data_IF_440983689845
#
_entry.id   IF_440983689845
#
_cell.length_a   1.000
_cell.length_b   1.000
_cell.length_c   1.000
_cell.angle_alpha   90.00
_cell.angle_beta   90.00
_cell.angle_gamma   90.00
#
_symmetry.space_group_name_H-M   'P 1'
#
loop_
_entity.id
_entity.type
_entity.pdbx_description
1 polymer ?
#
# COMPACT_ATOMS: atom_id res chain seq x y z
N UNK A 1 -57.27 -35.90 -85.44
CA UNK A 1 -55.88 -35.82 -85.33
C UNK A 1 -55.67 -35.34 -83.97
N UNK A 2 -55.40 -36.88 -83.28
CA UNK A 2 -54.35 -36.75 -82.09
C UNK A 2 -52.94 -36.65 -82.13
N UNK A 3 -52.12 -36.02 -81.92
CA UNK A 3 -50.64 -35.83 -80.91
C UNK A 3 -51.17 -34.70 -80.20
N UNK A 4 -50.89 -34.66 -78.98
CA UNK A 4 -50.41 -35.23 -77.74
C UNK A 4 -49.04 -34.92 -77.64
N UNK A 5 -49.16 -34.10 -76.19
CA UNK A 5 -47.95 -33.79 -75.51
C UNK A 5 -47.45 -35.09 -74.97
N UNK A 6 -46.04 -34.96 -75.06
CA UNK A 6 -44.97 -35.76 -73.88
C UNK A 6 -43.31 -35.63 -74.66
N UNK A 7 -42.34 -35.42 -74.25
CA UNK A 7 -41.77 -35.07 -72.51
C UNK A 7 -40.08 -34.40 -72.96
N UNK A 8 -40.41 -33.15 -72.71
CA UNK A 8 -39.10 -32.52 -72.59
C UNK A 8 -38.59 -31.38 -70.67
N UNK A 9 -39.20 -32.77 -70.06
CA UNK A 9 -38.87 -32.59 -68.83
C UNK A 9 -37.75 -33.32 -68.24
N UNK A 10 -37.40 -34.30 -68.61
CA UNK A 10 -36.48 -35.33 -68.59
C UNK A 10 -35.00 -35.63 -68.77
N UNK A 11 -34.80 -34.41 -69.60
CA UNK A 11 -33.25 -33.86 -70.47
C UNK A 11 -32.63 -32.81 -69.39
N UNK A 12 -32.88 -33.16 -67.94
CA UNK A 12 -32.39 -32.03 -66.85
C UNK A 12 -31.19 -33.15 -65.58
N UNK A 13 -32.18 -34.01 -65.69
CA UNK A 13 -31.45 -35.34 -65.06
C UNK A 13 -30.33 -36.35 -64.84
N UNK A 14 -29.82 -36.05 -66.19
CA UNK A 14 -29.17 -37.20 -67.03
C UNK A 14 -27.75 -36.71 -67.89
N UNK A 15 -27.52 -35.64 -67.19
CA UNK A 15 -25.99 -35.24 -67.59
C UNK A 15 -24.74 -35.72 -66.82
N UNK A 16 -24.40 -36.65 -66.92
CA UNK A 16 -23.28 -37.47 -66.21
C UNK A 16 -22.10 -36.85 -66.75
N UNK A 17 -21.88 -35.42 -67.19
CA UNK A 17 -20.33 -34.97 -67.94
C UNK A 17 -19.92 -34.15 -67.00
N UNK A 18 -21.00 -33.77 -65.55
CA UNK A 18 -20.40 -32.73 -64.94
C UNK A 18 -19.87 -33.26 -63.80
N UNK A 19 -19.62 -34.20 -63.34
CA UNK A 19 -19.17 -35.16 -62.44
C UNK A 19 -17.29 -35.26 -61.89
N UNK A 20 -17.22 -35.60 -63.36
CA UNK A 20 -15.74 -35.48 -63.31
C UNK A 20 -14.92 -34.08 -63.02
N UNK A 21 -15.56 -33.28 -63.41
CA UNK A 21 -14.63 -31.85 -63.21
C UNK A 21 -14.88 -31.68 -61.43
N UNK A 22 -16.14 -31.85 -60.86
CA UNK A 22 -15.94 -31.64 -59.79
C UNK A 22 -15.38 -32.48 -58.68
N UNK A 23 -15.28 -33.67 -59.14
CA UNK A 23 -14.54 -34.78 -58.42
C UNK A 23 -13.29 -34.32 -58.11
N UNK A 24 -12.52 -34.21 -59.16
CA UNK A 24 -11.10 -33.23 -59.71
C UNK A 24 -10.93 -32.52 -58.20
N UNK A 25 -11.84 -31.06 -58.74
CA UNK A 25 -11.91 -30.26 -57.38
C UNK A 25 -11.89 -30.40 -56.16
N UNK A 26 -12.88 -31.56 -55.68
CA UNK A 26 -12.78 -32.35 -54.66
C UNK A 26 -11.79 -33.02 -54.27
N UNK A 27 -11.08 -33.07 -55.01
CA UNK A 27 -9.85 -34.17 -54.45
C UNK A 27 -8.54 -33.32 -54.34
N UNK A 28 -8.78 -31.96 -55.21
CA UNK A 28 -7.23 -31.02 -55.22
C UNK A 28 -7.80 -30.19 -54.08
N UNK A 29 -8.87 -29.97 -53.68
CA UNK A 29 -9.48 -29.42 -52.40
C UNK A 29 -8.82 -30.38 -51.16
N UNK A 30 -9.25 -31.17 -50.93
CA UNK A 30 -8.62 -32.59 -50.01
C UNK A 30 -6.96 -32.60 -49.95
N UNK A 31 -6.70 -32.81 -51.33
CA UNK A 31 -4.96 -32.95 -50.87
C UNK A 31 -3.98 -31.23 -50.50
N UNK A 32 -4.79 -29.67 -50.95
CA UNK A 32 -4.14 -28.97 -50.61
C UNK A 32 -4.83 -28.38 -48.80
N UNK A 33 -5.80 -29.39 -48.17
CA UNK A 33 -6.35 -29.12 -46.84
C UNK A 33 -5.63 -30.38 -45.98
N UNK A 34 -5.14 -31.22 -46.49
CA UNK A 34 -4.52 -32.10 -45.90
C UNK A 34 -3.02 -31.61 -46.25
N UNK A 35 -2.17 -31.12 -47.29
CA UNK A 35 -0.88 -30.97 -47.35
C UNK A 35 -0.69 -29.49 -45.88
N UNK A 36 -2.05 -28.30 -46.30
CA UNK A 36 -2.04 -27.17 -44.92
C UNK A 36 -1.71 -28.18 -43.53
N UNK A 37 -2.92 -28.89 -43.28
CA UNK A 37 -2.36 -29.10 -41.68
C UNK A 37 -1.66 -29.76 -41.46
N UNK A 38 -0.72 -30.72 -42.42
CA UNK A 38 0.24 -31.09 -42.07
C UNK A 38 1.67 -29.94 -41.73
N UNK A 39 1.14 -29.03 -42.27
CA UNK A 39 2.14 -27.74 -42.21
C UNK A 39 1.83 -27.22 -41.11
N UNK A 40 0.56 -26.65 -40.41
CA UNK A 40 0.30 -26.25 -39.51
C UNK A 40 0.57 -27.10 -38.52
N UNK A 41 0.64 -28.79 -38.35
CA UNK A 41 1.17 -29.24 -37.55
C UNK A 41 2.28 -29.47 -37.15
N UNK A 42 3.62 -29.24 -37.94
CA UNK A 42 4.78 -28.58 -37.92
C UNK A 42 5.10 -27.50 -37.72
N UNK A 43 4.48 -26.59 -37.62
CA UNK A 43 4.41 -25.23 -37.17
C UNK A 43 4.20 -25.52 -35.93
N UNK A 44 2.90 -26.19 -35.11
CA UNK A 44 2.72 -25.88 -33.97
C UNK A 44 3.84 -27.31 -33.44
N UNK A 45 4.23 -28.34 -33.76
CA UNK A 45 5.45 -28.77 -32.59
C UNK A 45 6.63 -27.65 -33.27
N UNK A 46 7.19 -26.83 -34.14
CA UNK A 46 8.48 -26.18 -34.02
C UNK A 46 7.71 -25.06 -32.82
N UNK A 47 6.92 -24.74 -32.78
CA UNK A 47 6.21 -23.37 -32.06
C UNK A 47 6.39 -24.01 -30.47
N UNK A 48 6.05 -25.84 -30.42
CA UNK A 48 5.73 -26.29 -29.15
C UNK A 48 7.26 -26.59 -28.69
N UNK A 49 8.43 -26.91 -29.48
CA UNK A 49 9.77 -27.17 -29.41
C UNK A 49 10.29 -25.75 -29.19
N UNK A 50 10.33 -24.71 -29.93
CA UNK A 50 10.66 -23.39 -29.33
C UNK A 50 10.64 -22.81 -27.97
N UNK A 51 9.03 -23.20 -27.54
CA UNK A 51 8.30 -22.87 -26.71
C UNK A 51 8.77 -23.42 -25.13
N UNK A 52 9.43 -24.70 -25.55
CA UNK A 52 9.91 -25.87 -24.48
C UNK A 52 11.31 -25.48 -24.17
N UNK A 53 11.97 -25.17 -25.48
CA UNK A 53 13.46 -24.93 -25.50
C UNK A 53 13.92 -23.63 -25.13
N UNK A 54 12.81 -22.67 -25.50
CA UNK A 54 13.22 -21.43 -25.14
C UNK A 54 13.41 -21.13 -23.23
N UNK A 55 12.61 -21.96 -23.03
CA UNK A 55 12.20 -22.18 -21.59
C UNK A 55 13.00 -23.38 -20.95
N UNK A 56 14.20 -23.46 -21.35
CA UNK A 56 14.98 -23.97 -20.19
C UNK A 56 15.42 -23.38 -19.26
N UNK A 57 14.59 -23.26 -18.25
CA UNK A 57 14.52 -22.68 -16.94
C UNK A 57 15.52 -22.84 -16.17
N UNK A 58 16.51 -22.41 -15.81
CA UNK A 58 17.28 -22.68 -14.50
C UNK A 58 17.21 -23.54 -13.74
N UNK A 59 16.97 -24.75 -13.13
CA UNK A 59 16.39 -24.97 -11.86
C UNK A 59 16.73 -24.59 -10.69
N UNK A 60 17.73 -23.51 -10.44
CA UNK A 60 18.08 -23.02 -9.20
C UNK A 60 17.45 -21.83 -9.38
N UNK A 61 17.33 -20.69 -10.57
CA UNK A 61 16.43 -19.45 -11.16
C UNK A 61 15.03 -19.69 -10.54
N UNK A 62 14.42 -20.95 -11.14
CA UNK A 62 13.33 -21.48 -10.93
C UNK A 62 12.53 -21.47 -8.55
N UNK A 63 13.81 -21.99 -8.42
CA UNK A 63 13.72 -22.65 -6.58
C UNK A 63 13.55 -20.97 -6.00
N UNK A 64 14.59 -20.21 -6.54
CA UNK A 64 15.03 -18.94 -5.87
C UNK A 64 13.41 -18.03 -6.30
N UNK A 65 12.79 -18.03 -7.61
CA UNK A 65 12.01 -17.32 -7.80
C UNK A 65 10.37 -17.51 -6.79
N UNK A 66 10.11 -19.07 -7.08
CA UNK A 66 9.03 -19.60 -6.24
C UNK A 66 8.95 -19.35 -4.25
N UNK A 67 10.31 -19.88 -3.97
CA UNK A 67 10.87 -19.06 -2.35
C UNK A 67 10.64 -17.63 -2.38
N UNK A 68 11.27 -16.86 -3.45
CA UNK A 68 10.69 -15.44 -3.59
C UNK A 68 8.85 -15.19 -3.36
N UNK A 69 8.83 -15.83 -3.93
CA UNK A 69 6.60 -15.36 -4.07
C UNK A 69 6.24 -16.23 -3.03
N UNK A 70 6.76 -17.62 -2.17
CA UNK A 70 6.38 -17.64 -0.94
C UNK A 70 6.27 -16.80 0.03
N UNK A 71 7.87 -16.46 0.14
CA UNK A 71 8.51 -15.77 1.25
C UNK A 71 7.64 -14.51 1.06
N UNK A 72 7.21 -13.81 0.01
CA UNK A 72 6.19 -12.40 -0.13
C UNK A 72 5.28 -12.82 0.65
N UNK A 73 4.40 -14.09 0.40
CA UNK A 73 3.52 -14.43 0.85
C UNK A 73 3.33 -14.75 2.49
N UNK A 74 4.28 -14.87 3.23
CA UNK A 74 4.95 -15.20 4.16
C UNK A 74 5.20 -13.74 5.26
N UNK A 75 6.00 -12.41 4.22
CA UNK A 75 5.67 -11.44 4.89
C UNK A 75 4.17 -10.60 4.43
N UNK A 76 3.48 -10.64 3.59
CA UNK A 76 2.02 -10.90 3.84
C UNK A 76 1.49 -11.09 4.46
N UNK A 77 1.39 -12.12 5.36
CA UNK A 77 0.33 -12.54 6.50
C UNK A 77 0.99 -11.65 7.94
N UNK A 78 2.32 -12.00 7.60
CA UNK A 78 2.65 -11.14 9.08
C UNK A 78 2.55 -9.89 8.88
N UNK A 79 2.32 -9.03 7.88
CA UNK A 79 2.37 -7.85 8.00
C UNK A 79 0.60 -7.40 8.14
N UNK A 80 -0.24 -8.43 7.69
CA UNK A 80 -1.89 -8.24 8.01
C UNK A 80 -2.08 -9.04 9.79
N UNK A 81 -1.36 -9.48 10.20
CA UNK A 81 -1.69 -9.74 11.81
C UNK A 81 -0.99 -8.56 12.60
N UNK A 82 -0.11 -7.41 11.65
CA UNK A 82 0.40 -6.67 12.62
C UNK A 82 -0.34 -5.80 12.51
N UNK A 83 -1.11 -5.21 11.60
CA UNK A 83 -2.03 -4.34 10.81
C UNK A 83 -3.67 -4.20 11.40
N UNK A 84 -4.10 -6.13 11.41
CA UNK A 84 -5.23 -6.31 12.13
C UNK A 84 -4.70 -5.80 13.69
N UNK A 85 -3.76 -6.36 14.20
CA UNK A 85 -3.26 -6.03 15.79
C UNK A 85 -3.41 -4.44 15.96
N UNK A 86 -2.74 -3.43 15.22
CA UNK A 86 -3.03 -2.04 15.50
C UNK A 86 -4.32 -1.46 15.52
N UNK A 87 -5.43 -1.99 14.43
CA UNK A 87 -6.91 -1.66 14.13
C UNK A 87 -7.59 -2.17 15.56
N UNK A 88 -7.27 -3.13 16.16
CA UNK A 88 -7.64 -3.77 17.37
C UNK A 88 -7.21 -2.77 18.77
N UNK A 89 -6.17 -2.36 18.85
CA UNK A 89 -5.86 -1.09 19.36
C UNK A 89 -5.62 0.17 19.33
N UNK A 90 -6.40 1.09 19.39
CA UNK A 90 -7.04 2.34 19.02
C UNK A 90 -6.37 3.42 20.39
N UNK A 91 -5.72 4.14 20.77
CA UNK A 91 -4.92 5.04 21.35
C UNK A 91 -6.11 6.50 20.89
N UNK A 92 -7.32 6.34 21.93
CA UNK A 92 -8.01 8.16 21.88
C UNK A 92 -7.65 9.32 22.13
N UNK A 93 -6.80 9.03 23.66
CA UNK A 93 -5.78 9.42 24.49
C UNK A 93 -4.93 9.51 25.29
N UNK A 94 -3.73 9.91 25.47
CA UNK A 94 -2.82 8.75 26.58
C UNK A 94 -3.07 9.15 27.56
N UNK A 95 -3.47 8.17 28.25
CA UNK A 95 -3.44 8.38 30.05
C UNK A 95 -2.58 9.04 30.46
N UNK A 96 -2.47 10.37 31.62
CA UNK A 96 -1.13 10.80 32.21
C UNK A 96 -0.56 11.95 31.76
N UNK A 97 -0.56 12.09 30.12
CA UNK A 97 0.30 13.35 30.09
C UNK A 97 -0.71 14.83 29.75
N UNK A 98 -0.01 16.07 30.09
CA UNK A 98 -0.11 17.43 30.30
C UNK A 98 -0.96 17.86 28.52
N UNK A 99 -0.70 17.37 27.47
CA UNK A 99 -1.12 17.83 26.22
C UNK A 99 -2.57 17.63 25.92
N UNK A 100 -3.68 18.28 26.28
CA UNK A 100 -4.83 17.82 25.26
C UNK A 100 -4.71 18.51 24.45
N UNK A 101 -5.67 18.08 23.46
CA UNK A 101 -5.95 18.76 22.17
C UNK A 101 -6.56 20.30 22.49
N UNK A 102 -6.55 20.82 22.27
CA UNK A 102 -7.10 22.52 22.66
C UNK A 102 -6.86 23.46 21.44
N UNK A 103 -7.97 24.40 21.06
CA UNK A 103 -8.17 25.40 20.05
C UNK A 103 -8.77 26.58 20.91
N UNK A 104 -8.50 27.90 20.66
CA UNK A 104 -8.69 29.22 21.16
C UNK A 104 -9.01 30.24 20.30
N UNK A 105 -9.81 31.04 20.37
CA UNK A 105 -10.20 32.36 19.65
C UNK A 105 -9.79 31.98 17.94
N UNK A 106 -10.65 31.03 17.37
CA UNK A 106 -10.44 30.19 15.89
C UNK A 106 -8.57 29.73 15.87
N UNK A 107 -7.70 29.97 16.42
CA UNK A 107 -6.50 29.24 16.13
C UNK A 107 -6.32 27.47 15.96
N UNK A 108 -5.94 27.18 15.14
CA UNK A 108 -6.28 26.09 14.94
C UNK A 108 -4.75 25.45 14.34
N UNK A 109 -4.40 24.53 15.26
CA UNK A 109 -3.01 23.51 14.33
C UNK A 109 -3.94 21.84 14.65
N UNK A 110 -3.30 21.19 13.19
CA UNK A 110 -3.29 19.90 13.22
C UNK A 110 -2.77 19.14 12.69
N UNK A 111 -1.71 17.85 13.30
CA UNK A 111 -0.93 17.02 12.71
C UNK A 111 -1.47 16.43 11.63
N UNK A 112 -1.17 16.05 10.21
CA UNK A 112 -1.64 15.61 9.58
C UNK A 112 -1.33 14.01 8.97
N UNK A 113 0.04 13.74 10.47
CA UNK A 113 0.31 12.77 10.42
C UNK A 113 0.88 12.19 11.97
N UNK A 114 -0.01 11.68 12.71
CA UNK A 114 0.20 11.42 14.03
C UNK A 114 1.38 10.30 14.77
N UNK A 115 1.69 9.77 13.67
CA UNK A 115 2.83 8.20 14.07
C UNK A 115 3.64 8.43 13.30
N UNK A 116 4.56 8.99 13.90
CA UNK A 116 5.99 9.52 13.26
C UNK A 116 7.58 7.86 13.97
N UNK A 117 8.36 7.53 12.92
CA UNK A 117 9.44 7.19 13.54
C UNK A 117 10.59 8.44 13.60
N UNK A 118 11.66 8.26 14.28
CA UNK A 118 12.69 9.15 13.74
C UNK A 118 13.13 9.50 12.45
N UNK A 119 13.50 10.37 12.26
CA UNK A 119 14.34 11.03 11.32
C UNK A 119 13.32 10.58 9.69
N UNK A 120 11.81 11.02 10.04
CA UNK A 120 10.50 10.86 9.43
C UNK A 120 10.20 12.73 9.55
N UNK A 121 9.35 13.35 8.88
CA UNK A 121 8.75 14.42 8.57
C UNK A 121 7.24 14.54 9.08
N UNK A 122 7.34 14.92 10.66
CA UNK A 122 5.91 15.64 10.83
C UNK A 122 5.15 16.99 9.75
N UNK A 123 4.05 16.58 9.08
CA UNK A 123 2.79 17.77 8.89
C UNK A 123 2.19 18.59 9.24
N UNK A 124 2.51 19.68 9.70
CA UNK A 124 1.23 20.26 9.80
C UNK A 124 0.41 21.17 9.69
N UNK A 125 -0.48 21.63 9.96
CA UNK A 125 -1.66 22.46 9.28
C UNK A 125 -2.15 23.53 10.33
N UNK A 126 -1.98 24.64 9.80
CA UNK A 126 -1.91 25.45 11.25
C UNK A 126 -3.15 26.68 10.25
N UNK A 127 -3.75 27.03 11.08
CA UNK A 127 -5.45 27.82 10.48
C UNK A 127 -5.05 29.02 11.49
N UNK A 128 -4.99 30.19 11.06
CA UNK A 128 -5.36 31.31 11.93
C UNK A 128 -6.72 31.82 11.57
N UNK A 129 -7.23 32.61 12.55
CA UNK A 129 -8.12 33.43 12.41
C UNK A 129 -8.16 34.59 11.48
N UNK A 130 -9.86 35.04 10.72
CA UNK A 130 -9.33 36.00 10.04
C UNK A 130 -10.21 36.81 10.05
N UNK A 131 -9.85 38.14 10.65
CA UNK A 131 -10.51 39.11 10.91
C UNK A 131 -10.54 39.45 12.06
N UNK A 132 -9.34 40.33 12.90
CA UNK A 132 -9.50 40.49 14.17
C UNK A 132 -10.57 42.12 14.23
N UNK A 133 -10.27 42.43 13.64
CA UNK A 133 -11.24 43.72 13.46
C UNK A 133 -12.46 44.14 14.03
N UNK A 134 -13.24 43.04 14.33
CA UNK A 134 -14.61 43.18 14.88
C UNK A 134 -14.87 43.35 16.39
N UNK A 135 -13.66 42.67 16.62
CA UNK A 135 -13.96 42.49 18.47
C UNK A 135 -12.98 42.72 19.13
N UNK A 136 -12.06 43.39 18.53
CA UNK A 136 -10.34 43.10 19.02
C UNK A 136 -9.35 44.09 19.13
N UNK A 137 -9.99 45.65 18.65
CA UNK A 137 -8.68 46.72 18.27
C UNK A 137 -7.70 47.19 19.61
N UNK A 138 -7.92 46.76 20.53
CA UNK A 138 -7.34 47.30 21.62
C UNK A 138 -6.06 46.17 22.37
N UNK A 139 -6.24 44.93 21.98
CA UNK A 139 -5.68 43.86 23.13
C UNK A 139 -4.23 42.62 22.10
N UNK A 140 -4.30 42.92 20.81
CA UNK A 140 -3.80 41.70 20.18
C UNK A 140 -3.16 42.66 18.81
N UNK A 141 -2.44 43.57 19.05
CA UNK A 141 -1.64 44.25 18.76
C UNK A 141 -0.02 44.12 18.57
N UNK A 142 1.10 43.21 17.95
CA UNK A 142 2.74 43.58 18.27
C UNK A 142 2.62 42.22 18.92
N UNK A 143 1.89 40.98 18.59
CA UNK A 143 2.79 40.01 19.56
C UNK A 143 2.67 38.99 18.31
N UNK A 144 3.66 38.36 18.59
CA UNK A 144 4.46 36.98 17.55
C UNK A 144 3.77 35.84 17.46
N UNK A 145 3.38 35.50 16.87
CA UNK A 145 3.03 34.06 16.54
C UNK A 145 4.35 32.71 16.31
N UNK A 146 3.99 31.87 16.96
CA UNK A 146 5.03 31.11 17.66
C UNK A 146 4.90 29.54 17.42
N UNK A 147 5.24 28.51 16.78
CA UNK A 147 4.99 27.74 16.71
C UNK A 147 6.24 26.31 17.54
N UNK A 148 6.01 26.25 18.19
CA UNK A 148 7.05 25.42 19.14
C UNK A 148 6.40 23.74 19.12
N UNK A 149 7.13 22.88 18.58
CA UNK A 149 7.06 21.49 18.80
C UNK A 149 7.93 20.68 19.37
N UNK A 150 7.39 20.22 20.63
CA UNK A 150 8.30 18.91 21.65
C UNK A 150 8.11 17.38 21.66
N UNK A 151 9.25 17.63 21.97
CA UNK A 151 9.71 15.62 21.69
C UNK A 151 8.61 15.61 23.58
N UNK A 152 8.71 14.22 23.46
CA UNK A 152 8.26 13.21 24.87
C UNK A 152 8.49 13.73 25.91
N UNK A 153 10.15 13.96 26.25
CA UNK A 153 10.36 14.67 27.20
C UNK A 153 10.34 16.03 27.26
N UNK A 154 9.65 16.69 26.74
CA UNK A 154 9.31 18.27 26.38
C UNK A 154 10.59 18.76 25.99
N UNK A 155 11.53 18.14 24.90
CA UNK A 155 12.49 19.26 24.82
C UNK A 155 12.06 19.63 23.00
N UNK A 156 12.61 21.04 22.86
CA UNK A 156 12.00 21.63 21.71
C UNK A 156 12.93 21.04 20.52
N UNK A 157 11.84 20.06 19.76
CA UNK A 157 12.67 19.86 18.13
C UNK A 157 12.47 20.77 17.34
N UNK A 158 11.35 22.04 17.19
CA UNK A 158 11.61 22.88 16.28
C UNK A 158 10.90 24.08 16.99
N UNK A 159 11.06 25.08 16.81
CA UNK A 159 10.58 26.62 17.08
C UNK A 159 10.74 27.60 15.78
N UNK A 160 9.38 27.96 15.26
CA UNK A 160 9.19 28.40 14.02
C UNK A 160 8.25 30.51 14.67
N UNK A 161 9.09 31.43 14.48
CA UNK A 161 8.58 32.46 14.60
C UNK A 161 7.65 32.98 13.19
N UNK A 162 6.35 33.23 13.19
CA UNK A 162 5.78 33.85 11.67
C UNK A 162 5.79 35.12 11.87
N UNK A 163 6.19 36.13 12.97
CA UNK A 163 6.37 37.38 13.19
C UNK A 163 5.01 37.65 13.45
N UNK A 164 4.88 38.71 13.86
CA UNK A 164 3.35 39.65 13.86
C UNK A 164 2.41 39.74 13.30
N UNK A 165 1.41 39.61 13.17
CA UNK A 165 -0.23 39.81 12.37
C UNK A 165 -0.36 40.75 12.55
N UNK A 166 -0.19 41.34 11.22
CA UNK A 166 -0.29 43.09 10.86
C UNK A 166 -2.09 42.35 9.95
N UNK A 167 -2.84 42.41 10.02
CA UNK A 167 -4.25 42.84 9.48
C UNK A 167 -4.64 41.58 8.30
N UNK A 168 -5.31 40.96 9.04
CA UNK A 168 -5.74 39.79 8.10
C UNK A 168 -7.23 39.95 7.93
N UNK A 169 -8.02 40.30 6.43
CA UNK A 169 -9.02 40.31 6.33
C UNK A 169 -9.14 38.92 5.22
N UNK A 170 -8.26 38.06 5.64
CA UNK A 170 -8.28 36.58 4.76
C UNK A 170 -8.02 35.62 5.91
N UNK A 171 -8.50 34.92 5.71
CA UNK A 171 -8.23 33.34 6.46
C UNK A 171 -6.64 33.04 6.06
N UNK A 172 -5.69 32.80 6.93
CA UNK A 172 -4.45 32.47 7.04
C UNK A 172 -4.07 30.94 7.41
N UNK A 173 -4.12 29.98 6.03
CA UNK A 173 -3.51 28.46 6.20
C UNK A 173 -2.15 28.08 6.00
N UNK A 174 -1.15 27.57 6.29
CA UNK A 174 0.45 27.42 6.63
C UNK A 174 0.52 25.63 6.37
N UNK A 175 1.06 25.12 5.91
CA UNK A 175 1.48 23.76 6.14
C UNK A 175 2.79 24.04 6.47
N UNK A 176 3.44 23.40 7.40
CA UNK A 176 5.03 22.77 8.20
C UNK A 176 5.41 21.94 7.59
N UNK A 177 6.50 21.50 7.83
CA UNK A 177 7.27 20.18 7.48
C UNK A 177 8.17 20.19 8.92
N UNK A 178 8.52 19.41 9.41
CA UNK A 178 9.25 19.21 10.54
C UNK A 178 9.98 18.21 10.98
N UNK A 179 11.36 17.90 10.53
CA UNK A 179 12.36 16.74 10.54
C UNK A 179 12.44 16.10 11.89
N UNK A 180 11.56 15.26 12.42
CA UNK A 180 11.66 14.58 13.63
C UNK A 180 13.63 13.60 13.91
N UNK A 181 14.10 13.99 14.97
CA UNK A 181 15.54 14.06 14.67
C UNK A 181 16.13 13.11 15.98
N UNK A 182 17.33 11.95 15.07
CA UNK A 182 17.46 10.69 15.82
C UNK A 182 17.51 10.94 17.34
N UNK A 183 17.50 12.11 17.89
CA UNK A 183 18.04 11.94 19.55
C UNK A 183 16.40 12.35 19.89
N UNK A 184 15.17 12.36 19.33
CA UNK A 184 14.04 12.61 20.04
C UNK A 184 13.67 11.43 20.63
N UNK A 185 13.54 11.86 22.19
CA UNK A 185 12.70 10.91 23.03
C UNK A 185 11.42 10.36 22.48
N UNK A 186 11.32 9.14 22.70
CA UNK A 186 9.87 7.99 21.99
C UNK A 186 8.42 8.36 22.87
N UNK A 187 7.68 8.56 22.25
CA UNK A 187 6.50 8.90 23.02
C UNK A 187 5.76 9.64 22.84
N UNK A 188 4.43 10.27 23.63
CA UNK A 188 3.75 11.34 23.28
C UNK A 188 4.88 12.90 23.02
N UNK A 189 4.63 13.61 21.89
CA UNK A 189 5.12 14.78 21.49
C UNK A 189 4.02 15.57 21.47
N UNK A 190 4.44 16.82 21.53
CA UNK A 190 3.50 17.80 21.36
C UNK A 190 3.83 18.80 19.77
N UNK A 191 2.37 20.01 19.40
CA UNK A 191 2.03 20.93 19.32
C UNK A 191 1.77 21.96 19.35
N UNK A 192 2.53 23.27 19.71
CA UNK A 192 1.78 23.68 20.59
C UNK A 192 2.27 25.07 19.71
N UNK A 193 1.05 25.94 18.95
CA UNK A 193 1.14 27.54 18.96
C UNK A 193 0.64 28.28 19.85
N UNK A 194 1.43 29.33 19.51
CA UNK A 194 1.69 30.47 21.04
C UNK A 194 1.50 32.02 20.39
N UNK A 195 1.07 32.65 20.83
CA UNK A 195 0.36 34.42 20.50
C UNK A 195 0.39 35.01 21.71
N UNK A 196 2.00 35.46 21.45
CA UNK A 196 3.17 36.10 22.85
C UNK A 196 3.39 35.04 23.47
N UNK A 197 2.77 34.98 24.98
CA UNK A 197 3.39 34.21 25.55
C UNK A 197 1.97 33.16 26.35
N UNK A 198 0.85 33.72 25.45
CA UNK A 198 -0.57 32.44 25.23
C UNK A 198 -0.05 31.58 24.66
N UNK A 199 -0.59 30.12 25.23
CA UNK A 199 -1.34 29.74 24.05
C UNK A 199 -2.61 29.37 23.64
N UNK A 200 -2.37 29.26 22.29
CA UNK A 200 -3.56 29.46 21.68
C UNK A 200 -4.05 28.14 20.97
N UNK A 201 -3.40 27.13 20.70
CA UNK A 201 -3.69 25.87 20.07
C UNK A 201 -2.76 24.65 20.44
N UNK A 202 -2.88 23.72 20.83
CA UNK A 202 -1.67 22.79 20.75
C UNK A 202 -2.75 21.17 20.55
N UNK A 203 -2.02 20.42 20.00
CA UNK A 203 -1.90 19.00 19.75
C UNK A 203 -0.65 17.98 20.11
N UNK A 204 -0.99 16.54 19.79
CA UNK A 204 -0.42 15.87 19.67
C UNK A 204 0.11 14.44 18.87
N UNK A 205 1.23 14.10 19.07
CA UNK A 205 1.29 13.17 18.11
C UNK A 205 2.60 12.02 19.04
N UNK A 206 2.70 10.46 18.04
CA UNK A 206 3.72 10.09 18.52
C UNK A 206 5.05 9.91 17.68
N UNK A 207 6.05 9.70 18.55
CA UNK A 207 7.13 9.15 18.04
C UNK A 207 7.67 7.94 18.87
N UNK A 208 7.54 7.08 17.93
CA UNK A 208 7.89 5.73 18.38
C UNK A 208 8.23 4.53 17.32
N UNK A 209 9.18 3.64 17.74
CA UNK A 209 9.40 2.49 16.49
C UNK A 209 7.94 1.94 16.51
N UNK A 210 7.68 1.71 14.66
CA UNK A 210 6.67 0.98 14.46
C UNK A 210 6.19 -0.17 15.16
N UNK A 211 5.01 -0.06 16.31
CA UNK A 211 4.72 -1.81 16.83
C UNK A 211 4.20 -2.57 15.37
N UNK A 212 3.86 -2.50 14.25
CA UNK A 212 3.49 -2.92 12.75
C UNK A 212 4.94 -3.59 12.56
N UNK A 213 5.81 -3.51 12.25
CA UNK A 213 7.53 -3.54 12.10
C UNK A 213 7.84 -4.14 13.04
N UNK A 214 7.58 -4.13 14.32
CA UNK A 214 8.11 -5.31 15.60
C UNK A 214 7.25 -6.96 15.76
N UNK A 215 5.75 -6.38 15.20
CA UNK A 215 5.24 -7.55 15.22
C UNK A 215 5.21 -8.31 13.81
N UNK A 216 5.16 -7.13 12.71
CA UNK A 216 5.76 -7.74 11.43
C UNK A 216 6.86 -9.05 11.64
N UNK A 217 7.93 -8.69 12.22
CA UNK A 217 9.38 -9.34 12.05
C UNK A 217 9.06 -10.33 13.04
N UNK A 218 8.41 -10.09 14.05
CA UNK A 218 8.31 -11.75 14.88
C UNK A 218 7.25 -12.54 14.20
N UNK A 219 6.18 -12.31 13.71
CA UNK A 219 5.86 -13.42 12.90
C UNK A 219 6.14 -13.77 11.57
N UNK A 220 7.14 -12.91 10.89
CA UNK A 220 7.81 -13.21 9.64
C UNK A 220 8.79 -14.54 10.21
N UNK A 221 9.65 -13.74 11.32
CA UNK A 221 10.96 -14.94 11.68
C UNK A 221 9.95 -16.46 12.41
N UNK A 222 8.78 -16.31 12.94
CA UNK A 222 8.29 -17.51 13.07
C UNK A 222 8.26 -18.43 11.55
N UNK A 223 7.57 -17.96 10.43
CA UNK A 223 7.46 -18.55 9.29
C UNK A 223 8.73 -19.16 9.12
N UNK A 224 9.99 -18.20 9.10
CA UNK A 224 11.02 -18.34 8.42
C UNK A 224 11.39 -19.68 9.23
N UNK A 225 11.16 -19.34 10.64
CA UNK A 225 12.36 -20.83 11.42
C UNK A 225 11.52 -22.06 11.11
N UNK A 226 10.34 -22.11 10.95
CA UNK A 226 9.33 -23.23 10.86
C UNK A 226 9.65 -23.94 9.10
N UNK A 227 9.81 -23.18 8.39
CA UNK A 227 9.88 -23.65 6.53
C UNK A 227 10.93 -23.20 5.77
N UNK A 228 12.38 -22.51 6.25
CA UNK A 228 12.98 -21.94 5.91
C UNK A 228 14.77 -22.03 6.55
N UNK A 229 14.16 -23.22 7.36
CA UNK A 229 16.47 -23.48 7.82
C UNK A 229 16.17 -25.01 7.64
N UNK A 230 17.32 -25.44 7.77
CA UNK A 230 17.49 -26.90 7.70
C UNK A 230 17.44 -28.00 6.26
N UNK A 231 17.65 -27.08 5.82
CA UNK A 231 16.87 -27.47 4.15
C UNK A 231 15.55 -28.05 4.32
N UNK A 232 14.66 -27.60 4.73
CA UNK A 232 13.19 -27.81 4.56
C UNK A 232 12.37 -27.17 3.72
N UNK A 233 12.92 -26.31 2.90
CA UNK A 233 12.16 -25.95 1.78
C UNK A 233 12.88 -26.18 0.78
N UNK A 234 12.52 -27.30 -0.02
CA UNK A 234 12.91 -27.97 -1.12
C UNK A 234 12.62 -27.71 -2.36
N UNK A 235 12.99 -27.53 -3.95
CA UNK A 235 12.35 -27.70 -4.88
C UNK A 235 13.93 -28.38 -5.67
N UNK A 236 13.34 -29.61 -6.18
CA UNK A 236 13.83 -30.25 -6.89
C UNK A 236 15.35 -30.56 -6.30
N UNK A 237 16.43 -30.32 -6.64
CA UNK A 237 17.98 -30.93 -6.50
C UNK A 237 18.33 -29.60 -5.28
N UNK A 238 17.61 -28.35 -5.49
CA UNK A 238 18.04 -27.21 -4.83
C UNK A 238 16.86 -26.61 -3.34
N UNK A 239 17.61 -26.84 -2.05
CA UNK A 239 17.19 -26.15 -1.09
C UNK A 239 17.26 -24.51 -0.52
N UNK A 240 16.61 -23.85 -0.03
CA UNK A 240 17.36 -22.67 0.15
C UNK A 240 16.64 -22.32 2.22
N UNK A 241 17.84 -21.83 2.60
CA UNK A 241 17.90 -21.50 3.79
C UNK A 241 17.58 -19.78 3.88
N UNK A 242 17.31 -19.27 4.66
CA UNK A 242 16.92 -17.81 4.89
C UNK A 242 17.38 -17.42 6.14
N UNK A 243 18.10 -16.20 6.18
CA UNK A 243 19.41 -15.93 7.15
C UNK A 243 17.91 -15.64 8.22
N UNK A 244 17.79 -15.95 9.45
CA UNK A 244 16.57 -15.74 10.43
C UNK A 244 17.04 -14.51 11.03
N UNK A 245 15.79 -14.19 11.92
CA UNK A 245 16.60 -12.83 12.81
C UNK A 245 15.87 -11.61 12.47
N UNK A 246 15.16 -11.52 11.23
CA UNK A 246 14.94 -9.75 10.46
C UNK A 246 14.48 -9.40 11.61
N UNK A 247 15.33 -8.13 11.49
CA UNK A 247 14.86 -6.93 12.48
C UNK A 247 14.12 -5.80 12.29
N UNK A 248 13.07 -5.11 13.05
CA UNK A 248 12.08 -4.27 12.28
C UNK A 248 12.81 -3.22 11.70
N UNK A 249 13.98 -2.62 11.79
CA UNK A 249 14.63 -1.94 11.01
C UNK A 249 14.72 -2.20 9.79
N UNK A 250 14.95 -3.64 9.35
CA UNK A 250 15.18 -4.48 8.01
C UNK A 250 13.74 -4.30 7.52
N UNK A 251 12.28 -3.80 7.75
CA UNK A 251 11.21 -3.87 7.62
C UNK A 251 11.44 -2.38 6.70
N UNK A 252 10.93 -2.20 5.52
CA UNK A 252 10.39 -0.76 4.72
C UNK A 252 8.66 -0.96 4.82
N UNK A 253 8.17 -0.07 5.83
CA UNK A 253 6.14 0.01 4.90
C UNK A 253 6.16 1.56 4.59
N UNK A 254 4.96 1.38 3.34
CA UNK A 254 4.84 2.80 2.87
C UNK A 254 3.61 2.96 2.62
N UNK A 255 2.82 3.76 3.06
CA UNK A 255 1.63 4.03 2.76
C UNK A 255 1.50 4.45 1.46
N UNK A 256 0.78 3.37 0.90
CA UNK A 256 -0.39 4.18 -0.65
C UNK A 256 -1.75 4.89 -0.66
N UNK A 257 -1.39 6.41 -1.02
CA UNK A 257 -2.65 7.46 -1.05
C UNK A 257 -3.64 7.23 -2.00
N UNK A 258 -4.60 6.75 -1.90
CA UNK A 258 -5.65 7.17 -3.47
C UNK A 258 -6.72 7.69 -2.50
N UNK A 259 -7.95 7.51 -3.52
CA UNK A 259 -9.61 7.83 -3.42
C UNK A 259 -10.47 6.03 -3.47
N UNK A 260 -11.34 5.87 -2.58
CA UNK A 260 -12.07 5.00 -3.01
C UNK A 260 -13.41 5.47 -3.43
N UNK A 261 -13.49 4.67 -4.52
CA UNK A 261 -14.61 4.57 -5.23
C UNK A 261 -16.36 4.04 -4.43
N UNK A 262 -15.63 3.99 -3.51
CA UNK A 262 -17.39 3.16 -2.65
C UNK A 262 -17.73 4.79 -1.63
N UNK A 263 -18.97 4.86 -1.38
CA UNK A 263 -19.91 6.19 -0.98
C UNK A 263 -19.66 6.05 0.48
N UNK A 264 -17.60 6.59 0.54
CA UNK A 264 -17.35 6.96 1.92
C UNK A 264 -17.61 7.99 2.18
N UNK A 265 -18.07 9.27 2.56
CA UNK A 265 -18.40 10.43 3.31
C UNK A 265 -17.05 11.15 3.93
N UNK A 266 -16.04 12.41 3.22
CA UNK A 266 -16.53 12.73 2.02
C UNK A 266 -15.80 12.20 0.69
N UNK A 267 -16.42 12.47 -0.67
CA UNK A 267 -15.65 11.86 -1.95
C UNK A 267 -14.86 12.17 -2.27
N UNK A 268 -14.05 13.33 -1.32
CA UNK A 268 -12.72 14.21 -1.90
C UNK A 268 -11.82 13.88 -1.11
N UNK A 269 -11.27 12.71 0.57
CA UNK A 269 -10.25 12.18 1.16
C UNK A 269 -9.13 11.62 0.43
N UNK A 270 -8.12 11.64 0.81
CA UNK A 270 -7.30 10.76 -0.19
C UNK A 270 -6.73 9.85 2.05
N UNK A 271 -7.41 8.00 1.17
CA UNK A 271 -7.08 7.06 2.47
C UNK A 271 -6.20 6.28 2.03
N UNK A 272 -5.10 5.74 3.27
CA UNK A 272 -4.10 4.77 2.62
C UNK A 272 -4.97 3.50 2.54
N UNK A 273 -4.85 3.28 1.05
CA UNK A 273 -5.42 2.45 0.30
C UNK A 273 -4.80 1.18 0.64
N UNK A 274 -3.60 1.08 0.51
CA UNK A 274 -2.46 -0.04 0.72
C UNK A 274 -1.01 0.38 1.48
N UNK A 275 -0.79 -0.97 1.97
CA UNK A 275 0.90 -1.03 2.46
C UNK A 275 1.54 -1.79 2.06
N UNK A 276 2.65 -0.99 1.49
CA UNK A 276 3.52 -1.70 1.06
C UNK A 276 4.42 -2.13 1.87
N UNK A 277 4.99 -3.49 2.36
CA UNK A 277 5.85 -4.06 2.93
C UNK A 277 7.16 -4.54 2.46
N UNK A 278 8.22 -4.01 2.13
CA UNK A 278 9.49 -4.54 1.81
C UNK A 278 10.44 -4.65 2.66
N UNK A 279 11.23 -5.39 2.27
CA UNK A 279 12.63 -5.98 3.17
C UNK A 279 13.60 -6.00 1.98
N UNK A 280 14.06 -4.57 1.37
CA UNK A 280 15.37 -4.36 0.42
C UNK A 280 16.19 -5.74 -0.11
N UNK A 281 16.86 -6.42 1.40
CA UNK A 281 17.87 -7.40 1.47
C UNK A 281 17.50 -8.54 1.78
N UNK A 282 17.06 -9.38 2.02
CA UNK A 282 16.93 -10.67 3.02
C UNK A 282 17.23 -11.88 2.27
N UNK A 283 18.69 -12.01 2.80
CA UNK A 283 19.86 -13.04 2.62
C UNK A 283 19.37 -14.76 2.45
N UNK A 284 20.07 -15.02 1.75
CA UNK A 284 19.45 -16.67 1.61
C UNK A 284 20.59 -17.47 0.96
N UNK A 285 20.95 -18.53 1.45
CA UNK A 285 21.63 -19.68 0.92
C UNK A 285 20.79 -20.88 0.14
N UNK A 286 21.11 -20.65 -0.84
CA UNK A 286 21.18 -22.19 -1.98
C UNK A 286 21.72 -23.11 -2.26
N UNK A 287 21.47 -24.09 -1.78
CA UNK A 287 21.82 -25.70 -1.45
C UNK A 287 21.63 -26.20 -2.22
N UNK A 288 22.38 -26.72 -3.14
CA UNK A 288 22.55 -28.22 -4.24
C UNK A 288 23.02 -29.71 -3.44
N UNK A 289 22.00 -30.01 -3.37
CA UNK A 289 21.60 -31.49 -2.04
C UNK A 289 22.00 -32.33 -2.98
N UNK A 290 22.67 -32.55 -4.68
CA UNK A 290 23.14 -33.42 -5.11
C UNK A 290 24.59 -33.15 -5.22
N UNK A 291 24.87 -32.10 -5.49
CA UNK A 291 26.47 -31.70 -5.26
C UNK A 291 27.06 -31.43 -3.98
N UNK A 292 26.47 -30.94 -3.29
CA UNK A 292 26.46 -30.25 -1.80
C UNK A 292 27.05 -28.75 -1.60
N UNK A 293 27.10 -28.28 -3.35
CA UNK A 293 27.27 -26.96 -3.44
C UNK A 293 26.90 -25.68 -2.54
N UNK A 294 27.01 -24.90 -2.30
CA UNK A 294 26.28 -23.88 -1.37
C UNK A 294 26.37 -22.68 -2.20
N UNK A 295 25.62 -21.89 -2.45
CA UNK A 295 25.45 -20.08 -2.85
C UNK A 295 24.82 -19.54 -2.11
N UNK A 296 25.50 -18.18 -1.18
CA UNK A 296 24.86 -17.32 -0.94
C UNK A 296 24.43 -16.04 -1.59
N UNK A 297 23.33 -15.89 -1.69
CA UNK A 297 23.18 -14.11 -2.24
C UNK A 297 21.72 -14.02 -1.18
N UNK A 298 21.43 -12.40 -1.81
CA UNK A 298 20.10 -11.63 -1.25
C UNK A 298 19.07 -12.01 -2.43
N UNK A 299 17.92 -11.25 -2.23
CA UNK A 299 16.55 -11.19 -2.30
C UNK A 299 15.77 -10.08 -1.51
N UNK A 300 15.24 -9.05 -2.68
CA UNK A 300 14.23 -8.37 -2.74
C UNK A 300 12.68 -8.14 -2.21
N UNK A 301 11.98 -8.64 -1.05
CA UNK A 301 11.13 -9.01 -1.27
C UNK A 301 9.62 -7.87 -1.07
N UNK A 302 9.01 -7.90 -1.51
CA UNK A 302 7.87 -6.85 -1.40
C UNK A 302 6.67 -7.65 -1.61
N UNK A 303 5.31 -6.69 -0.88
CA UNK A 303 4.44 -7.04 -0.96
C UNK A 303 3.27 -5.99 -0.45
N UNK A 304 2.09 -6.04 -0.79
CA UNK A 304 1.02 -5.68 -1.06
C UNK A 304 -0.12 -5.65 0.10
N UNK A 305 -0.56 -4.60 1.10
CA UNK A 305 -1.42 -5.14 1.87
C UNK A 305 -2.88 -4.31 1.67
N UNK A 306 -4.00 -4.69 1.75
CA UNK A 306 -5.17 -3.79 1.65
C UNK A 306 -5.13 -3.36 2.95
N UNK A 307 -5.25 -1.72 2.84
CA UNK A 307 -5.61 -0.63 4.32
C UNK A 307 -7.06 -1.10 4.63
N UNK A 308 -7.28 -1.69 6.25
CA UNK A 308 -8.80 -1.51 6.45
C UNK A 308 -8.59 -0.25 7.36
N UNK A 309 -7.57 0.94 7.65
CA UNK A 309 -7.46 2.22 8.29
C UNK A 309 -9.10 2.59 7.40
N UNK A 310 -9.45 3.14 5.99
CA UNK A 310 -10.43 3.87 5.92
C UNK A 310 -11.83 3.59 6.16
N UNK A 311 -12.12 1.89 6.47
CA UNK A 311 -13.31 1.54 7.26
C UNK A 311 -13.45 1.87 8.82
N UNK A 312 -12.22 1.76 9.24
CA UNK A 312 -12.20 2.20 10.73
C UNK A 312 -11.87 3.23 10.92
N UNK A 313 -12.38 4.28 10.16
CA UNK A 313 -11.97 5.56 10.33
C UNK A 313 -13.53 6.37 10.57
N UNK A 314 -14.19 5.77 9.20
CA UNK A 314 -15.25 6.35 9.18
C UNK A 314 -16.19 5.07 10.03
N UNK A 315 -15.91 3.79 10.69
CA UNK A 315 -16.92 3.15 11.85
C UNK A 315 -16.79 4.10 12.98
N UNK A 316 -15.53 4.90 13.23
CA UNK A 316 -14.87 5.60 14.49
C UNK A 316 -15.79 7.20 14.46
N UNK A 317 -15.72 7.48 13.43
CA UNK A 317 -16.62 9.14 12.87
C UNK A 317 -18.28 8.64 12.99
N UNK A 318 -18.70 8.07 12.67
CA UNK A 318 -20.18 7.34 13.07
C UNK A 318 -20.21 7.48 14.43
N UNK A 319 -19.64 6.39 15.13
CA UNK A 319 -19.44 6.66 16.50
C UNK A 319 -19.71 7.40 17.37
N UNK A 320 -18.82 8.57 16.80
CA UNK A 320 -18.43 9.89 17.29
C UNK A 320 -20.08 10.87 17.04
N UNK A 321 -19.94 10.59 15.89
CA UNK A 321 -21.75 11.75 15.75
C UNK A 321 -22.17 11.29 16.15
N UNK A 322 -23.28 10.06 16.75
CA UNK A 322 -24.20 9.09 17.52
C UNK A 322 -23.62 9.76 18.84
N UNK A 323 -22.84 9.88 19.32
CA UNK A 323 -22.32 10.18 20.75
C UNK A 323 -22.29 11.46 21.16
N UNK A 324 -23.09 12.66 20.30
CA UNK A 324 -23.45 14.17 19.97
C UNK A 324 -21.94 14.64 20.50
N UNK A 325 -20.92 14.38 20.26
CA UNK A 325 -19.43 14.88 20.32
C UNK A 325 -18.86 16.37 19.01
N UNK A 326 -20.08 16.53 18.49
CA UNK A 326 -20.42 17.52 17.52
C UNK A 326 -20.22 19.07 17.99
N UNK A 327 -18.53 19.18 18.30
CA UNK A 327 -18.56 20.56 18.65
C UNK A 327 -17.88 20.69 16.97
N UNK A 328 -18.27 21.55 16.36
CA UNK A 328 -18.05 21.66 14.75
C UNK A 328 -17.17 21.91 14.38
N UNK A 329 -16.01 21.24 15.06
CA UNK A 329 -14.44 21.73 14.29
C UNK A 329 -13.46 20.63 13.77
N UNK A 330 -13.41 19.43 13.87
CA UNK A 330 -12.23 18.82 13.95
C UNK A 330 -13.04 17.75 12.96
N UNK A 331 -12.35 17.62 11.92
CA UNK A 331 -12.44 16.73 10.31
C UNK A 331 -11.09 15.58 10.40
N UNK A 332 -10.68 15.62 11.91
CA UNK A 332 -9.37 14.32 12.50
C UNK A 332 -9.63 13.81 13.79
N UNK A 333 -9.87 12.35 13.19
CA UNK A 333 -10.57 11.60 14.38
C UNK A 333 -9.53 11.89 15.64
N UNK A 334 -10.03 11.31 16.71
CA UNK A 334 -9.05 11.26 18.02
C UNK A 334 -7.99 10.38 18.31
N UNK A 335 -8.26 9.38 17.30
CA UNK A 335 -8.19 7.98 17.15
C UNK A 335 -6.74 7.76 16.17
N UNK A 336 -5.17 7.12 17.14
CA UNK A 336 -4.48 6.99 16.80
C UNK A 336 -4.56 5.61 17.08
N UNK A 337 -4.09 4.76 15.63
CA UNK A 337 -4.15 3.18 15.74
C UNK A 337 -2.69 2.79 16.11
N UNK A 338 -2.53 1.95 16.89
CA UNK A 338 -1.46 1.01 17.74
C UNK A 338 -0.12 1.72 18.25
N UNK A 339 -0.92 2.55 19.21
CA UNK A 339 0.38 3.07 20.23
C UNK A 339 0.01 2.29 21.30
N UNK A 340 1.32 1.92 22.10
CA UNK A 340 1.42 0.72 23.41
C UNK A 340 2.18 2.13 24.49
#
# INVERSE_FOLDING_TARGET
>A
MVRKFSDDFSYFIEDNCAYIPFAVIGIFILLAATYTSVHFLKIDSKVAETIYTTKKSNPSQNAINLASSDLARCLNYAGMEALEWQGEHPVILPEGNAVSRSSEDDFMIIPKNQNLEREETLQVSINLPSDIWGKIEAFWKNRDILLIVNDSSGHEIKNINYGQATGFFQKVSLEEDVKIPDSAASGYASIELYYGDELKASDWFVIEASPVKDITANAFNTLLSTNYQGNSHTFREYAINVEPDIKPEQIEIRKVTGTLQREISPAYKNYTVYYVFEIPALNYTLVNLETGESFNSSMKLSTLITSREPLLEELVREYETELGNTSSLDSTSNLVLGAT
#
